data_IF_455873680772
#
_entry.id   IF_455873680772
#
_cell.length_a   1.000
_cell.length_b   1.000
_cell.length_c   1.000
_cell.angle_alpha   90.00
_cell.angle_beta   90.00
_cell.angle_gamma   90.00
#
_symmetry.space_group_name_H-M   'P 1'
#
loop_
_entity.id
_entity.type
_entity.pdbx_description
1 polymer ?
#
# COMPACT_ATOMS: atom_id res chain seq x y z
N UNK A 1 -9.77 21.89 -6.10
CA UNK A 1 -8.40 21.25 -6.39
C UNK A 1 -7.74 20.02 -5.56
N UNK A 2 -8.36 18.90 -6.55
CA UNK A 2 -8.27 17.50 -5.56
C UNK A 2 -6.80 16.95 -5.58
N UNK A 3 -5.89 17.62 -4.54
CA UNK A 3 -4.46 17.30 -4.72
C UNK A 3 -4.20 15.55 -4.73
N UNK A 4 -4.10 15.07 -5.83
CA UNK A 4 -3.77 13.73 -6.17
C UNK A 4 -2.59 13.29 -4.88
N UNK A 5 -2.82 12.49 -3.98
CA UNK A 5 -1.88 11.90 -3.06
C UNK A 5 -0.71 11.51 -3.34
N UNK A 6 -0.67 10.97 -4.41
CA UNK A 6 0.36 10.12 -5.22
C UNK A 6 0.72 10.59 -6.29
N UNK A 7 0.84 11.64 -6.73
CA UNK A 7 1.65 12.78 -7.51
C UNK A 7 2.89 12.70 -7.15
N UNK A 8 4.10 12.28 -8.43
CA UNK A 8 5.20 12.17 -8.31
C UNK A 8 5.94 11.35 -7.45
N UNK A 9 5.14 10.50 -7.18
CA UNK A 9 5.53 9.27 -6.59
C UNK A 9 6.48 8.42 -7.99
N UNK A 10 7.74 7.42 -7.40
CA UNK A 10 8.29 6.82 -8.19
C UNK A 10 7.51 5.54 -8.72
N UNK A 11 6.71 5.20 -7.89
CA UNK A 11 5.77 4.11 -8.07
C UNK A 11 4.16 4.39 -8.53
N UNK A 12 3.62 3.32 -8.93
CA UNK A 12 2.15 3.75 -9.93
C UNK A 12 1.02 3.76 -8.19
N UNK A 13 0.56 4.70 -7.76
CA UNK A 13 -0.95 4.95 -7.03
C UNK A 13 -1.48 3.37 -6.90
N UNK A 14 -1.49 2.22 -7.77
CA UNK A 14 -2.22 0.93 -7.81
C UNK A 14 -0.87 0.01 -6.89
N UNK A 15 0.17 -0.04 -7.26
CA UNK A 15 1.08 -0.37 -6.54
C UNK A 15 1.05 -0.10 -5.04
N UNK A 16 1.12 0.64 -4.48
CA UNK A 16 1.28 1.54 -3.27
C UNK A 16 -0.06 0.62 -2.82
N UNK A 17 -1.77 0.95 -3.56
CA UNK A 17 -2.47 0.55 -2.57
C UNK A 17 -2.74 -0.86 -2.54
N UNK A 18 -1.93 -1.58 -3.43
CA UNK A 18 -1.69 -3.02 -3.55
C UNK A 18 -1.13 -3.60 -1.82
N UNK A 19 0.39 -2.95 -2.23
CA UNK A 19 1.25 -3.35 -1.14
C UNK A 19 0.47 -2.87 0.47
N UNK A 20 0.21 -1.53 0.36
CA UNK A 20 -0.71 -1.51 1.71
C UNK A 20 -1.87 -2.21 2.01
N UNK A 21 -2.13 -2.48 0.92
CA UNK A 21 -3.65 -3.05 1.25
C UNK A 21 -3.67 -4.65 1.99
N UNK A 22 -2.51 -5.21 1.38
CA UNK A 22 -1.98 -6.77 1.76
C UNK A 22 -1.64 -6.49 3.00
N UNK A 23 -0.68 -5.58 3.41
CA UNK A 23 -0.26 -5.56 4.99
C UNK A 23 -1.46 -5.27 6.10
N UNK A 24 -2.19 -4.51 5.63
CA UNK A 24 -3.61 -4.31 6.93
C UNK A 24 -4.61 -5.85 6.40
N UNK A 25 -4.93 -6.54 5.44
CA UNK A 25 -5.61 -6.88 5.16
C UNK A 25 -5.27 -8.78 5.45
N UNK A 26 -4.37 -8.93 5.02
CA UNK A 26 -3.65 -10.47 5.40
C UNK A 26 -2.57 -10.54 6.83
N UNK A 27 -2.37 -9.48 7.55
CA UNK A 27 -1.26 -9.23 8.52
C UNK A 27 0.46 -9.89 8.10
N UNK A 28 0.44 -9.60 6.92
CA UNK A 28 1.72 -9.66 6.02
C UNK A 28 3.09 -9.05 6.55
N UNK A 29 4.28 -9.03 7.36
CA UNK A 29 5.17 -8.26 7.49
C UNK A 29 5.53 -7.66 6.40
N UNK A 30 6.53 -6.48 6.47
CA UNK A 30 7.04 -6.02 4.93
C UNK A 30 7.80 -6.29 4.38
N UNK A 31 8.39 -7.71 4.73
CA UNK A 31 9.39 -8.50 4.19
C UNK A 31 8.27 -9.75 2.68
N UNK A 32 7.40 -10.16 3.74
CA UNK A 32 6.28 -10.94 2.71
C UNK A 32 5.96 -10.17 1.48
N UNK A 33 5.41 -8.67 1.99
CA UNK A 33 4.58 -7.93 1.11
C UNK A 33 6.00 -7.80 0.31
N UNK A 34 7.16 -7.53 0.18
CA UNK A 34 8.16 -7.07 -0.87
C UNK A 34 8.50 -8.13 -1.52
N UNK A 35 8.32 -9.78 -0.89
CA UNK A 35 8.27 -10.89 -1.96
C UNK A 35 7.22 -10.97 -2.80
N UNK A 36 5.82 -11.00 -2.09
CA UNK A 36 5.23 -10.77 -3.05
C UNK A 36 4.81 -9.85 -4.45
N UNK A 37 5.92 -8.85 -4.02
CA UNK A 37 6.19 -8.09 -5.07
C UNK A 37 6.77 -8.16 -6.31
N UNK A 38 8.15 -9.12 -5.60
CA UNK A 38 9.08 -9.07 -6.31
C UNK A 38 8.70 -9.98 -7.39
N UNK A 39 8.19 -10.90 -6.68
CA UNK A 39 7.51 -12.35 -7.76
C UNK A 39 6.80 -11.94 -8.78
N UNK A 40 5.92 -10.94 -8.94
CA UNK A 40 5.32 -9.81 -9.78
C UNK A 40 5.92 -8.95 -10.46
N UNK A 41 7.17 -8.90 -10.73
CA UNK A 41 8.58 -8.34 -11.35
C UNK A 41 8.57 -6.88 -10.34
N UNK A 42 7.78 -6.52 -9.26
CA UNK A 42 8.13 -5.32 -9.10
C UNK A 42 9.32 -5.13 -7.63
N UNK A 43 10.32 -4.16 -8.06
CA UNK A 43 11.77 -4.34 -7.17
C UNK A 43 10.65 -3.20 -5.90
N UNK A 44 10.57 -3.37 -5.32
CA UNK A 44 10.43 -2.56 -4.15
C UNK A 44 11.44 -2.98 -2.65
N UNK A 45 11.99 -1.90 -1.73
CA UNK A 45 12.50 -2.62 -0.42
C UNK A 45 11.01 -2.28 0.57
N UNK A 46 11.47 -3.42 1.37
CA UNK A 46 10.45 -3.53 2.51
C UNK A 46 10.36 -2.33 3.35
N UNK A 47 11.38 -1.62 3.47
CA UNK A 47 11.16 0.06 4.21
C UNK A 47 10.55 1.08 3.47
N UNK A 48 10.45 1.12 2.33
CA UNK A 48 9.30 1.85 1.20
C UNK A 48 8.15 1.21 1.23
N UNK A 49 7.82 0.07 1.71
CA UNK A 49 6.54 -0.41 2.39
C UNK A 49 6.27 -0.12 3.40
N UNK A 50 7.05 0.25 4.33
CA UNK A 50 6.60 0.28 5.85
C UNK A 50 5.99 1.98 4.93
N UNK A 51 7.21 2.66 4.79
CA UNK A 51 6.73 4.36 4.57
C UNK A 51 5.22 4.74 4.21
N UNK A 52 5.08 3.42 3.03
CA UNK A 52 3.62 3.60 2.55
C UNK A 52 2.65 3.38 3.41
N UNK A 53 2.81 2.36 4.40
CA UNK A 53 1.81 1.54 5.21
C UNK A 53 1.31 3.05 6.63
N UNK A 54 2.95 3.92 6.72
CA UNK A 54 2.86 4.66 7.82
C UNK A 54 1.92 6.05 6.88
N UNK A 55 2.27 6.42 5.71
CA UNK A 55 1.47 7.49 5.06
C UNK A 55 0.25 7.10 4.50
N UNK A 56 -0.18 5.99 4.17
CA UNK A 56 -1.42 5.74 3.64
C UNK A 56 -1.99 4.80 4.23
N UNK A 57 -1.87 4.23 5.17
CA UNK A 57 -2.84 2.94 6.05
C UNK A 57 -3.62 3.31 6.83
N UNK A 58 -3.42 4.82 7.65
CA UNK A 58 -5.13 5.02 8.61
C UNK A 58 -6.15 5.59 7.26
N UNK A 59 -5.58 6.10 5.90
CA UNK A 59 -6.67 6.47 5.06
C UNK A 59 -7.15 4.93 4.17
N UNK A 60 -6.13 4.82 3.87
CA UNK A 60 -6.57 2.82 3.17
C UNK A 60 -7.82 2.01 4.08
N UNK A 61 -7.15 2.34 5.43
CA UNK A 61 -8.18 1.52 6.59
C UNK A 61 -9.41 2.46 6.50
N UNK A 62 -9.43 3.76 6.81
CA UNK A 62 -10.98 4.31 6.39
C UNK A 62 -11.50 3.73 5.29
N UNK A 63 -11.29 3.87 4.23
CA UNK A 63 -11.97 3.43 2.98
C UNK A 63 -12.01 2.17 2.64
N UNK A 64 -11.54 1.16 3.45
CA UNK A 64 -12.03 -0.18 3.77
C UNK A 64 -13.25 0.00 4.83
N UNK A 65 -12.72 0.15 6.04
CA UNK A 65 -14.22 0.40 6.84
C UNK A 65 -15.52 1.04 6.03
N UNK A 66 -15.22 2.03 5.58
CA UNK A 66 -16.64 2.29 4.75
C UNK A 66 -17.38 1.57 3.87
N UNK A 67 -16.63 0.75 2.99
CA UNK A 67 -17.01 -0.30 1.68
C UNK A 67 -17.41 -1.40 2.85
N UNK A 68 -16.65 -1.87 3.93
CA UNK A 68 -17.60 -3.47 4.92
C UNK A 68 -18.95 -2.67 5.55
N UNK A 69 -18.94 -1.35 5.86
CA UNK A 69 -20.23 -0.86 6.87
C UNK A 69 -21.39 -1.60 5.99
N UNK A 70 -21.77 -2.34 5.28
CA UNK A 70 -22.92 -2.48 4.17
C UNK A 70 -24.20 -3.60 4.95
#
# INVERSE_FOLDING_TARGET
MTMNPFKGKQFQQDVIIVAVGYYLRYNLSYREVQEILYDRGINVSHTTIYRWVQEYGKLLYQIWKKKNKK
#
